data_IF_992253869033
#
_entry.id   IF_992253869033
#
_cell.length_a   1.000
_cell.length_b   1.000
_cell.length_c   1.000
_cell.angle_alpha   90.00
_cell.angle_beta   90.00
_cell.angle_gamma   90.00
#
_symmetry.space_group_name_H-M   'P 1'
#
loop_
_entity.id
_entity.type
_entity.pdbx_description
1 polymer ?
#
# COMPACT_ATOMS: atom_id res chain seq x y z
N UNK A 1 13.56 6.98 5.09
CA UNK A 1 13.77 5.45 5.02
C UNK A 1 15.14 5.75 4.12
N UNK A 2 16.40 5.15 4.06
CA UNK A 2 16.95 5.25 3.09
C UNK A 2 16.78 4.53 1.59
N UNK A 3 16.76 5.15 0.83
CA UNK A 3 16.43 4.00 -0.57
C UNK A 3 16.75 2.68 -0.52
N UNK A 4 18.18 2.51 -0.59
CA UNK A 4 18.75 1.09 -0.77
C UNK A 4 18.32 -0.05 0.22
N UNK A 5 17.92 0.13 1.63
CA UNK A 5 17.27 -0.29 2.60
C UNK A 5 15.65 -0.75 1.93
N UNK A 6 15.12 0.35 1.50
CA UNK A 6 13.87 0.33 0.77
C UNK A 6 13.74 -0.77 -0.28
N UNK A 7 14.52 -0.44 -1.20
CA UNK A 7 14.16 -1.46 -2.75
C UNK A 7 14.75 -2.66 -1.83
N UNK A 8 15.60 -2.94 -0.90
CA UNK A 8 16.46 -4.30 -1.14
C UNK A 8 15.49 -5.05 0.37
N UNK A 9 15.11 -4.63 1.38
CA UNK A 9 14.69 -4.77 2.30
C UNK A 9 13.17 -4.78 2.73
N UNK A 10 13.06 -3.38 3.20
CA UNK A 10 11.85 -3.04 3.54
C UNK A 10 10.70 -3.27 2.54
N UNK A 11 10.59 -3.42 1.21
CA UNK A 11 9.30 -3.25 0.55
C UNK A 11 8.41 -4.37 1.30
N UNK A 12 9.06 -5.61 1.54
CA UNK A 12 8.15 -6.53 1.93
C UNK A 12 7.27 -6.35 3.50
N UNK A 13 8.36 -5.77 4.24
CA UNK A 13 7.84 -5.24 5.64
C UNK A 13 6.79 -4.46 5.50
N UNK A 14 6.53 -3.20 4.70
CA UNK A 14 5.80 -2.06 4.43
C UNK A 14 4.78 -2.75 4.09
N UNK A 15 4.69 -3.39 3.22
CA UNK A 15 3.60 -3.78 2.97
C UNK A 15 2.65 -5.05 3.58
N UNK A 16 2.99 -5.80 4.27
CA UNK A 16 2.96 -6.55 5.07
C UNK A 16 2.40 -5.99 6.92
N UNK A 17 2.91 -5.15 7.14
CA UNK A 17 2.49 -4.57 8.48
C UNK A 17 2.91 -3.50 8.58
N UNK A 18 2.84 -2.83 7.52
CA UNK A 18 3.23 -0.77 7.92
C UNK A 18 2.96 -0.20 7.70
N UNK A 19 1.79 0.09 9.21
CA UNK A 19 0.72 0.41 9.42
C UNK A 19 1.06 1.80 10.36
N UNK A 20 0.45 2.98 10.28
CA UNK A 20 0.01 4.08 11.20
C UNK A 20 -0.46 3.99 12.23
N UNK A 21 -0.91 2.78 13.14
CA UNK A 21 -1.47 2.80 14.38
C UNK A 21 -0.29 2.28 15.46
N UNK A 22 0.11 2.77 16.41
CA UNK A 22 1.27 2.19 16.84
C UNK A 22 1.62 3.58 18.42
N UNK A 23 2.68 2.90 18.64
CA UNK A 23 2.95 4.02 20.09
C UNK A 23 3.51 5.37 19.63
N UNK A 24 3.97 5.93 18.89
CA UNK A 24 4.26 6.64 18.40
C UNK A 24 3.32 7.76 17.98
N UNK A 25 3.51 9.29 17.98
CA UNK A 25 2.20 10.60 17.88
C UNK A 25 2.54 10.32 16.04
N UNK A 26 3.72 10.57 15.97
CA UNK A 26 3.42 10.81 14.46
C UNK A 26 3.47 9.29 13.61
N UNK A 27 2.28 9.41 12.18
CA UNK A 27 1.58 8.30 11.85
C UNK A 27 3.46 8.22 10.80
N UNK A 28 3.96 7.94 10.33
CA UNK A 28 4.98 8.39 9.26
C UNK A 28 6.04 7.58 10.50
N UNK A 29 6.00 7.69 11.86
CA UNK A 29 6.92 7.08 12.60
C UNK A 29 6.63 5.58 12.60
N UNK A 30 5.11 5.67 13.04
CA UNK A 30 4.98 3.90 13.05
C UNK A 30 5.01 3.24 11.93
N UNK A 31 4.77 3.93 10.85
CA UNK A 31 4.18 3.16 9.74
C UNK A 31 5.97 2.87 9.72
N UNK A 32 7.35 2.84 9.62
CA UNK A 32 8.92 2.77 10.02
C UNK A 32 9.11 1.93 10.67
N UNK A 33 8.85 2.20 12.02
CA UNK A 33 8.61 1.02 13.42
C UNK A 33 8.66 0.05 12.49
N UNK A 34 6.72 -0.47 12.21
CA UNK A 34 6.07 -1.30 12.13
C UNK A 34 6.73 -2.30 11.09
N UNK A 35 7.32 -1.40 9.92
CA UNK A 35 8.03 -2.58 8.74
C UNK A 35 9.19 -2.51 9.27
N UNK A 36 9.99 -1.98 9.67
CA UNK A 36 11.35 -2.47 10.24
C UNK A 36 11.29 -3.50 11.15
N UNK A 37 10.27 -3.49 12.19
CA UNK A 37 9.92 -4.94 13.24
C UNK A 37 9.78 -6.09 12.68
N UNK A 38 8.62 -5.67 11.64
CA UNK A 38 8.06 -7.01 10.82
C UNK A 38 9.33 -7.62 9.93
N UNK A 39 9.99 -6.76 9.43
CA UNK A 39 11.55 -7.48 8.45
C UNK A 39 12.24 -7.88 9.53
N UNK A 40 12.91 -7.16 10.54
CA UNK A 40 13.90 -8.08 11.36
C UNK A 40 12.84 -9.04 12.32
N UNK A 41 12.08 -9.38 12.81
CA UNK A 41 11.24 -10.22 13.39
C UNK A 41 11.25 -11.87 12.47
N UNK A 42 10.50 -10.98 10.98
CA UNK A 42 10.21 -12.04 10.09
C UNK A 42 10.96 -12.12 8.94
N UNK A 43 11.97 -12.27 8.75
CA UNK A 43 13.19 -11.98 7.68
C UNK A 43 12.67 -12.82 6.11
N UNK A 44 13.39 -12.24 4.95
CA UNK A 44 12.48 -13.48 3.78
C UNK A 44 13.51 -14.00 3.81
N UNK A 45 13.07 -15.74 3.44
CA UNK A 45 13.79 -16.63 2.95
C UNK A 45 14.88 -16.53 1.67
N UNK A 46 14.06 -15.77 0.96
CA UNK A 46 14.56 -15.58 -0.79
C UNK A 46 15.41 -13.78 -0.45
N UNK A 47 16.59 -13.30 -0.77
CA UNK A 47 16.35 -12.14 -1.04
C UNK A 47 16.25 -11.94 -2.44
N UNK A 48 14.54 -10.93 -2.60
CA UNK A 48 14.35 -10.51 -3.70
C UNK A 48 15.48 -9.89 -4.32
N UNK A 49 15.44 -9.59 -6.00
CA UNK A 49 15.99 -8.56 -6.57
C UNK A 49 15.21 -7.02 -5.99
N UNK A 50 16.42 -6.24 -6.84
CA UNK A 50 16.39 -4.85 -6.26
C UNK A 50 14.77 -4.58 -6.91
N UNK A 51 13.77 -4.01 -5.39
CA UNK A 51 12.75 -3.51 -5.91
C UNK A 51 12.55 -2.09 -6.19
N UNK A 52 12.22 -1.60 -7.43
CA UNK A 52 12.05 -0.32 -7.28
C UNK A 52 11.18 0.00 -7.63
N UNK A 53 9.84 -0.72 -7.53
CA UNK A 53 8.22 -0.26 -7.74
C UNK A 53 7.70 -1.09 -6.81
N UNK A 54 6.74 -0.30 -5.51
CA UNK A 54 5.53 -0.78 -4.32
C UNK A 54 4.43 -1.13 -5.49
N UNK A 55 3.96 -2.27 -5.09
CA UNK A 55 2.90 -2.81 -5.88
C UNK A 55 2.04 -1.47 -5.40
N UNK A 56 1.37 -0.80 -6.31
CA UNK A 56 0.22 0.19 -6.40
C UNK A 56 -0.95 -0.44 -5.28
N UNK A 57 -1.65 -1.57 -5.93
CA UNK A 57 -3.08 -2.54 -5.45
C UNK A 57 -2.77 -3.02 -3.85
N UNK A 58 -1.91 -3.16 -3.19
CA UNK A 58 -1.53 -4.08 -1.92
C UNK A 58 -0.90 -2.87 -1.14
N UNK A 59 -0.60 -1.53 -1.74
CA UNK A 59 -0.61 -0.39 -1.20
C UNK A 59 -1.60 0.69 -0.66
N UNK A 60 -2.56 0.41 -1.66
CA UNK A 60 -3.54 0.95 -1.21
C UNK A 60 -4.27 -0.10 -0.05
N UNK A 61 -4.18 -1.36 -0.05
CA UNK A 61 -4.94 -2.24 0.67
C UNK A 61 -4.14 -1.95 2.08
N UNK A 62 -2.94 -2.19 2.00
CA UNK A 62 -2.07 -1.33 3.03
C UNK A 62 -3.00 -0.29 3.93
N UNK A 63 -2.98 0.83 3.18
CA UNK A 63 -3.08 1.96 3.67
C UNK A 63 -5.05 1.67 4.06
N UNK A 64 -5.74 1.25 3.39
CA UNK A 64 -6.84 1.04 4.12
C UNK A 64 -6.93 0.04 5.45
N UNK A 65 -5.83 -1.48 6.02
CA UNK A 65 -5.76 -2.16 6.63
C UNK A 65 -5.46 -1.26 7.54
N UNK A 66 -4.69 -0.12 7.27
CA UNK A 66 -4.12 0.93 8.57
C UNK A 66 -5.08 1.63 9.26
N UNK A 67 -6.23 2.23 8.29
CA UNK A 67 -7.05 3.27 8.56
C UNK A 67 -8.42 2.22 9.60
N UNK A 68 -8.46 1.33 8.94
CA UNK A 68 -8.86 -0.13 9.94
C UNK A 68 -8.59 -0.30 11.37
N UNK A 69 -7.15 -0.62 11.55
CA UNK A 69 -6.60 -0.22 12.43
C UNK A 69 -6.98 0.37 13.01
N UNK A 70 -6.26 1.63 13.17
CA UNK A 70 -6.59 3.22 13.58
C UNK A 70 -8.28 3.31 14.32
N UNK A 71 -9.10 2.94 13.57
CA UNK A 71 -10.24 2.84 13.92
C UNK A 71 -11.27 2.16 14.85
N UNK A 72 -10.82 0.66 14.52
CA UNK A 72 -10.43 -0.11 15.93
C UNK A 72 -9.79 0.20 17.31
N UNK A 73 -8.96 0.63 17.13
CA UNK A 73 -7.96 0.79 18.48
C UNK A 73 -8.97 2.15 19.01
N UNK A 74 -9.38 3.38 18.60
CA UNK A 74 -10.43 4.54 18.69
C UNK A 74 -11.48 3.65 19.31
N UNK A 75 -12.38 2.88 18.88
CA UNK A 75 -13.44 2.17 19.30
C UNK A 75 -13.04 1.39 20.41
N UNK A 76 -11.96 0.79 20.51
CA UNK A 76 -11.56 -0.04 21.63
C UNK A 76 -11.31 0.75 22.95
N UNK A 77 -10.88 2.22 23.07
CA UNK A 77 -10.78 3.32 23.51
C UNK A 77 -12.22 3.83 24.40
N UNK A 78 -12.62 3.85 23.24
CA UNK A 78 -14.20 4.68 23.60
C UNK A 78 -15.57 3.47 23.27
N UNK A 79 -16.14 2.92 23.96
CA UNK A 79 -17.20 2.13 23.25
C UNK A 79 -18.73 2.61 22.24
N UNK A 80 -18.62 3.90 23.15
CA UNK A 80 -20.05 4.43 22.34
C UNK A 80 -19.79 5.08 21.49
N UNK A 81 -17.50 5.64 20.77
CA UNK A 81 -18.21 6.13 19.35
C UNK A 81 -17.91 4.92 18.13
N UNK A 82 -18.87 6.05 17.12
CA UNK A 82 -19.47 5.20 16.19
C UNK A 82 -17.89 5.17 15.00
N UNK A 83 -18.21 3.79 13.63
CA UNK A 83 -17.34 4.02 12.81
C UNK A 83 -17.14 5.58 12.28
N UNK A 84 -18.29 6.02 11.99
CA UNK A 84 -18.14 7.49 10.99
C UNK A 84 -17.43 8.49 12.23
N UNK A 85 -17.93 8.46 13.44
CA UNK A 85 -17.12 9.40 14.10
C UNK A 85 -15.78 9.04 14.50
N UNK A 86 -15.35 7.64 14.43
CA UNK A 86 -14.01 7.62 14.38
C UNK A 86 -13.27 7.89 13.50
N UNK A 87 -13.52 7.73 12.26
CA UNK A 87 -12.80 8.17 10.95
C UNK A 87 -12.46 9.63 10.90
N UNK A 88 -14.16 10.42 11.52
CA UNK A 88 -13.79 11.87 11.26
C UNK A 88 -12.71 12.48 12.35
N UNK A 89 -12.53 11.71 13.86
CA UNK A 89 -11.50 12.30 14.59
C UNK A 89 -9.95 11.77 13.97
N UNK A 90 -10.26 10.80 13.18
CA UNK A 90 -8.94 10.39 12.73
C UNK A 90 -8.07 11.20 11.39
N UNK A 91 -8.88 11.52 10.49
CA UNK A 91 -9.24 13.20 9.61
C UNK A 91 -8.92 14.00 9.95
N UNK A 92 -9.79 14.55 11.43
CA UNK A 92 -9.16 16.29 11.99
C UNK A 92 -7.71 15.72 12.77
N UNK A 93 -7.70 14.93 13.14
CA UNK A 93 -6.44 15.10 13.47
C UNK A 93 -4.91 14.40 12.75
N UNK A 94 -5.35 14.28 11.49
CA UNK A 94 -4.29 14.32 10.52
C UNK A 94 -3.26 12.71 11.01
N UNK A 95 -4.67 11.51 10.84
CA UNK A 95 -4.00 10.32 11.46
C UNK A 95 -3.54 10.46 12.72
N UNK A 96 -3.15 11.16 13.50
CA UNK A 96 -2.58 10.98 14.76
C UNK A 96 -3.46 10.49 16.00
N UNK A 97 -3.43 8.88 16.12
CA UNK A 97 -3.73 8.33 17.00
C UNK A 97 -4.65 8.81 18.70
N UNK A 98 -3.66 9.70 19.01
CA UNK A 98 -3.37 9.70 20.68
C UNK A 98 -4.31 11.07 20.44
N UNK A 99 -3.97 12.20 19.56
CA UNK A 99 -5.15 13.24 19.11
C UNK A 99 -6.23 12.95 18.66
N UNK A 100 -6.58 12.22 18.29
CA UNK A 100 -8.22 11.65 17.79
C UNK A 100 -8.81 10.78 19.01
N UNK A 101 -7.72 10.56 19.83
CA UNK A 101 -8.43 9.61 21.28
C UNK A 101 -8.87 11.54 22.39
N UNK A 102 -8.16 12.36 22.12
CA UNK A 102 -8.13 13.59 23.10
C UNK A 102 -9.53 14.26 22.44
N UNK A 103 -9.49 14.27 21.10
CA UNK A 103 -10.97 14.62 20.44
C UNK A 103 -12.09 13.72 20.53
N UNK A 104 -12.18 12.33 20.66
CA UNK A 104 -12.89 12.19 21.56
C UNK A 104 -13.76 12.45 22.89
N UNK A 105 -12.48 12.18 23.64
CA UNK A 105 -13.00 12.90 24.96
C UNK A 105 -13.36 14.15 25.72
N UNK A 106 -12.79 15.20 24.35
CA UNK A 106 -13.58 16.85 24.55
C UNK A 106 -14.67 16.61 24.03
N UNK A 107 -15.19 15.70 22.99
CA UNK A 107 -16.59 15.38 22.69
C UNK A 107 -17.52 14.79 23.91
N UNK A 108 -17.25 14.46 24.89
CA UNK A 108 -18.17 13.80 25.64
C UNK A 108 -18.06 12.20 25.81
N UNK A 109 -16.92 11.67 24.65
CA UNK A 109 -17.10 10.30 24.72
C UNK A 109 -16.23 9.72 26.17
N UNK A 110 -17.10 9.03 27.02
CA UNK A 110 -16.22 8.18 28.35
C UNK A 110 -15.34 7.00 27.76
N UNK A 111 -14.13 7.47 28.25
CA UNK A 111 -13.03 6.22 27.35
C UNK A 111 -13.23 5.26 28.39
N UNK A 112 -12.96 3.75 28.23
CA UNK A 112 -13.36 2.64 28.83
C UNK A 112 -12.64 2.57 30.02
N UNK A 113 -13.22 2.18 31.24
CA UNK A 113 -12.79 2.40 32.93
C UNK A 113 -11.48 1.24 32.55
N UNK A 114 -10.04 1.87 33.21
CA UNK A 114 -9.26 0.42 33.43
C UNK A 114 -8.91 0.19 31.90
N UNK A 115 -8.58 1.23 30.90
CA UNK A 115 -8.48 1.10 29.26
C UNK A 115 -7.26 0.52 29.12
N UNK A 116 -7.01 -0.85 29.19
CA UNK A 116 -5.73 -1.48 28.53
C UNK A 116 -5.12 -1.53 27.15
N UNK A 117 -4.05 -0.50 26.95
CA UNK A 117 -3.58 -0.49 25.37
C UNK A 117 -3.40 -1.91 25.09
N UNK A 118 -2.79 -3.18 25.66
CA UNK A 118 -2.40 -3.98 24.64
C UNK A 118 -4.02 -4.82 24.21
N UNK A 119 -5.26 -4.32 24.58
CA UNK A 119 -6.77 -4.88 23.92
C UNK A 119 -6.54 -3.90 22.74
N UNK A 120 -6.23 -2.59 22.86
CA UNK A 120 -6.59 -1.36 22.16
C UNK A 120 -5.68 -1.76 20.68
N UNK A 121 -4.43 -2.68 20.94
CA UNK A 121 -3.33 -2.70 19.73
C UNK A 121 -3.96 -3.98 19.16
N UNK A 122 -4.31 -4.62 20.16
CA UNK A 122 -4.68 -6.39 19.73
C UNK A 122 -6.03 -6.43 18.65
N UNK A 123 -7.29 -5.08 19.01
CA UNK A 123 -8.17 -4.70 18.11
C UNK A 123 -7.18 -4.17 16.80
N UNK A 124 -6.44 -2.97 17.04
CA UNK A 124 -5.78 -2.58 15.50
C UNK A 124 -5.04 -3.31 14.94
N UNK A 125 -4.19 -4.47 15.44
CA UNK A 125 -3.62 -5.49 14.63
C UNK A 125 -4.65 -6.86 13.73
N UNK A 126 -5.92 -6.95 14.67
CA UNK A 126 -6.91 -7.25 13.93
C UNK A 126 -7.63 -6.91 13.10
N UNK A 127 -8.35 -5.84 13.51
CA UNK A 127 -8.82 -5.17 12.29
C UNK A 127 -7.97 -4.77 11.19
N UNK A 128 -6.83 -4.75 11.15
CA UNK A 128 -5.58 -4.38 10.19
C UNK A 128 -5.47 -5.62 9.47
N UNK A 129 -5.82 -6.67 10.13
CA UNK A 129 -5.38 -8.02 9.54
C UNK A 129 -3.08 -8.22 9.60
N UNK A 130 -3.05 -8.17 10.42
CA UNK A 130 -1.61 -8.10 10.95
C UNK A 130 -1.17 -9.59 11.05
N UNK A 131 -0.21 -10.04 9.84
CA UNK A 131 -0.06 -11.40 10.21
C UNK A 131 0.22 -12.36 11.77
N UNK A 132 0.71 -11.42 12.38
CA UNK A 132 1.40 -11.73 13.56
C UNK A 132 0.94 -10.83 14.83
N UNK A 133 -0.39 -10.89 14.98
CA UNK A 133 -1.08 -9.77 16.14
C UNK A 133 -0.35 -9.99 17.47
N UNK A 134 -0.38 -11.21 18.44
CA UNK A 134 0.11 -11.01 19.05
C UNK A 134 1.70 -10.74 19.41
N UNK A 135 2.32 -11.42 18.69
CA UNK A 135 3.89 -10.68 18.73
C UNK A 135 3.81 -9.44 18.12
N UNK A 136 3.24 -8.87 17.61
CA UNK A 136 3.49 -7.15 17.42
C UNK A 136 2.79 -6.79 18.81
N UNK A 137 1.38 -7.00 19.31
CA UNK A 137 1.00 -6.39 20.57
C UNK A 137 2.24 -6.46 21.87
N UNK A 138 2.60 -8.11 22.09
CA UNK A 138 3.71 -8.12 22.86
C UNK A 138 5.15 -7.08 22.91
N UNK A 139 4.71 -6.93 21.70
CA UNK A 139 6.62 -5.93 21.17
C UNK A 139 5.82 -4.82 21.58
N UNK A 140 4.90 -4.18 21.25
CA UNK A 140 4.78 -2.68 21.90
C UNK A 140 4.48 -2.61 23.46
N UNK A 141 3.80 -3.20 24.10
CA UNK A 141 4.14 -3.73 25.41
C UNK A 141 5.33 -3.22 26.15
N UNK A 142 6.00 -4.42 25.40
CA UNK A 142 7.23 -4.66 25.86
C UNK A 142 8.22 -3.48 25.72
N UNK A 143 8.61 -3.25 24.63
CA UNK A 143 9.27 -2.12 24.42
C UNK A 143 8.96 -0.77 24.95
N UNK A 144 7.73 -0.18 24.84
CA UNK A 144 7.13 1.18 24.24
C UNK A 144 6.14 1.30 26.05
N UNK A 145 5.90 0.15 26.65
CA UNK A 145 5.04 0.36 27.67
C UNK A 145 5.80 -0.60 29.27
N UNK A 146 6.86 -0.64 28.62
CA UNK A 146 7.59 -1.58 29.68
C UNK A 146 8.80 -0.89 30.90
N UNK A 147 9.61 -1.01 31.96
CA UNK A 147 10.21 -0.65 32.87
C UNK A 147 11.16 0.52 31.87
N UNK A 148 11.88 0.25 30.46
CA UNK A 148 12.59 0.41 30.00
C UNK A 148 12.10 1.09 28.87
N UNK A 149 11.17 2.13 28.48
CA UNK A 149 10.41 2.13 27.38
C UNK A 149 11.52 3.11 26.13
N UNK A 150 11.66 2.52 24.97
CA UNK A 150 12.22 2.72 23.88
C UNK A 150 11.24 4.29 23.14
N UNK A 151 12.79 5.11 23.56
CA UNK A 151 11.90 6.49 23.12
C UNK A 151 12.19 7.07 21.56
N UNK A 152 11.44 7.48 20.53
CA UNK A 152 12.18 7.95 19.16
C UNK A 152 12.81 9.02 19.89
N UNK A 153 14.18 8.82 19.24
CA UNK A 153 15.05 10.49 19.50
C UNK A 153 14.68 10.64 18.57
N UNK A 154 14.97 11.89 18.11
CA UNK A 154 14.36 13.04 17.02
C UNK A 154 14.62 13.11 15.53
N UNK A 155 15.84 12.56 15.59
CA UNK A 155 16.10 12.15 13.70
C UNK A 155 15.06 10.11 13.97
N UNK A 156 14.01 10.20 13.46
CA UNK A 156 14.35 8.55 13.29
C UNK A 156 14.56 7.48 12.46
N UNK A 157 15.66 7.19 12.88
CA UNK A 157 17.10 6.61 12.37
C UNK A 157 16.57 5.45 12.22
N UNK A 158 16.80 4.77 10.95
CA UNK A 158 16.01 3.25 10.57
C UNK A 158 17.31 2.53 10.63
N UNK A 159 18.56 2.76 10.48
CA UNK A 159 19.65 2.07 10.94
C UNK A 159 19.67 1.36 12.50
N UNK A 160 20.03 2.87 13.06
CA UNK A 160 19.73 2.53 14.78
C UNK A 160 18.81 2.00 15.06
N UNK A 161 16.91 1.75 14.99
CA UNK A 161 16.03 1.25 15.05
C UNK A 161 16.05 -0.23 15.04
N UNK A 162 16.78 -0.44 13.27
CA UNK A 162 17.01 -2.29 12.74
C UNK A 162 18.06 -2.69 13.63
N UNK A 163 19.11 -1.70 14.41
CA UNK A 163 20.60 -2.45 15.11
C UNK A 163 19.75 -2.33 16.54
N UNK A 164 18.77 -1.39 17.06
CA UNK A 164 18.32 -2.06 18.62
C UNK A 164 17.00 -3.16 18.42
N UNK A 165 16.16 -2.65 17.54
CA UNK A 165 15.75 -4.44 17.02
C UNK A 165 16.10 -5.48 16.93
N UNK A 166 17.34 -5.85 16.48
CA UNK A 166 18.14 -6.77 16.43
C UNK A 166 18.68 -7.20 17.60
N UNK A 167 18.87 -6.47 18.59
CA UNK A 167 19.86 -6.74 19.87
C UNK A 167 18.59 -7.51 20.92
N UNK A 168 17.21 -6.97 20.90
CA UNK A 168 15.95 -8.01 21.46
C UNK A 168 16.48 -9.14 21.23
N UNK A 169 16.31 -9.49 22.92
CA UNK A 169 15.92 -11.20 22.38
C UNK A 169 14.83 -11.70 21.63
N UNK A 170 15.03 -12.10 21.04
CA UNK A 170 13.54 -13.15 20.04
C UNK A 170 13.13 -13.30 20.80
N UNK A 171 11.95 -13.65 21.49
CA UNK A 171 11.01 -14.00 22.18
C UNK A 171 10.72 -15.05 20.89
N UNK A 172 11.05 -15.98 20.95
CA UNK A 172 10.69 -17.11 19.77
C UNK A 172 8.91 -16.97 19.70
N UNK A 173 9.03 -16.73 18.68
CA UNK A 173 7.09 -16.48 17.80
C UNK A 173 6.58 -17.82 18.38
N UNK A 174 6.54 -18.39 19.69
CA UNK A 174 5.66 -19.36 19.74
C UNK A 174 3.95 -18.75 19.13
N UNK A 175 4.37 -18.83 17.92
CA UNK A 175 2.51 -18.93 16.79
C UNK A 175 3.33 -20.06 16.46
N UNK A 176 1.95 -20.71 16.74
CA UNK A 176 1.56 -21.95 15.44
C UNK A 176 0.60 -21.64 14.68
N UNK A 177 1.82 -20.76 13.26
CA UNK A 177 1.33 -20.92 12.02
C UNK A 177 0.49 -21.61 12.07
N UNK A 178 -0.84 -21.87 11.52
CA UNK A 178 -1.49 -22.67 10.49
C UNK A 178 -0.50 -23.11 9.35
N UNK A 179 -0.05 -24.38 9.53
CA UNK A 179 1.07 -25.00 8.55
C UNK A 179 -0.06 -24.04 7.22
N UNK A 180 1.30 -23.83 6.58
CA UNK A 180 1.01 -22.90 4.86
C UNK A 180 0.66 -24.54 3.97
N UNK A 181 -0.60 -24.45 3.43
CA UNK A 181 -0.76 -25.41 2.50
C UNK A 181 0.23 -25.55 1.42
N UNK A 182 0.46 -26.34 1.25
CA UNK A 182 1.96 -26.79 -0.40
C UNK A 182 1.16 -26.67 -1.44
N UNK A 183 1.82 -25.67 -2.62
CA UNK A 183 0.82 -25.03 -3.43
C UNK A 183 0.94 -26.25 -4.70
N UNK A 184 0.15 -26.55 -5.21
CA UNK A 184 -0.26 -27.65 -6.55
C UNK A 184 0.89 -27.07 -7.75
N UNK A 185 0.94 -27.73 -8.30
CA UNK A 185 1.76 -26.91 -9.15
C UNK A 185 1.05 -26.15 -9.95
N UNK A 186 0.05 -26.03 -10.34
CA UNK A 186 -0.35 -25.11 -10.90
C UNK A 186 -0.35 -23.55 -10.25
N UNK A 187 -0.49 -23.82 -8.93
CA UNK A 187 -0.70 -22.61 -8.50
C UNK A 187 1.02 -21.69 -8.13
N UNK A 188 2.06 -23.28 -8.48
CA UNK A 188 3.27 -22.42 -8.08
C UNK A 188 3.20 -21.67 -9.42
N UNK A 189 2.71 -22.45 -10.73
CA UNK A 189 2.80 -21.56 -12.28
C UNK A 189 2.23 -20.06 -11.86
N UNK A 190 1.18 -20.28 -11.42
CA UNK A 190 0.79 -18.83 -11.13
C UNK A 190 1.36 -18.06 -10.33
N UNK A 191 1.75 -18.68 -9.36
CA UNK A 191 2.77 -17.24 -8.66
C UNK A 191 3.97 -17.09 -9.09
N UNK A 192 4.77 -17.85 -10.44
CA UNK A 192 5.59 -17.27 -11.28
C UNK A 192 5.58 -16.17 -12.58
N UNK A 193 3.57 -16.25 -12.95
CA UNK A 193 3.49 -15.88 -13.77
C UNK A 193 3.21 -14.06 -12.95
N UNK A 194 2.83 -14.15 -11.71
CA UNK A 194 2.14 -12.87 -11.17
C UNK A 194 4.08 -12.04 -10.63
N UNK A 195 4.33 -12.86 -10.45
CA UNK A 195 6.27 -12.28 -10.34
C UNK A 195 6.60 -11.51 -11.46
N UNK A 196 6.62 -12.43 -12.39
CA UNK A 196 7.01 -12.30 -13.81
C UNK A 196 6.73 -10.80 -14.48
N UNK A 197 5.15 -10.74 -14.33
CA UNK A 197 4.57 -9.65 -14.79
C UNK A 197 4.38 -8.67 -14.04
N UNK A 198 4.75 -8.26 -12.50
CA UNK A 198 5.35 -7.58 -12.02
C UNK A 198 6.74 -6.97 -11.97
N UNK A 199 7.69 -7.93 -12.42
CA UNK A 199 9.02 -7.71 -12.92
C UNK A 199 9.14 -6.68 -14.22
N UNK A 200 8.17 -7.90 -15.08
CA UNK A 200 8.04 -6.39 -15.84
C UNK A 200 7.80 -5.42 -16.27
N UNK A 201 6.73 -5.06 -15.73
CA UNK A 201 5.80 -3.85 -15.33
C UNK A 201 6.90 -2.79 -15.18
N UNK A 202 7.75 -3.60 -13.42
CA UNK A 202 8.55 -2.33 -13.08
C UNK A 202 9.83 -2.13 -13.85
N UNK A 203 10.72 -3.01 -14.72
CA UNK A 203 11.25 -2.84 -15.65
C UNK A 203 11.07 -2.02 -17.18
N UNK A 204 9.71 -2.30 -17.21
CA UNK A 204 8.94 -1.43 -18.47
C UNK A 204 8.71 0.06 -18.12
N UNK A 205 8.51 0.53 -16.63
CA UNK A 205 8.88 1.80 -15.99
C UNK A 205 10.13 2.43 -16.04
N UNK A 206 10.58 1.81 -15.44
CA UNK A 206 12.35 2.06 -15.24
C UNK A 206 12.81 2.26 -16.27
N UNK A 207 12.23 1.72 -17.46
CA UNK A 207 12.89 2.20 -18.83
C UNK A 207 12.59 3.38 -19.47
N UNK A 208 11.62 3.59 -19.30
CA UNK A 208 11.00 5.29 -19.43
C UNK A 208 11.37 6.59 -18.92
N UNK A 209 12.26 6.45 -17.46
CA UNK A 209 12.47 7.25 -16.73
C UNK A 209 13.65 7.99 -17.36
N UNK A 210 13.55 9.69 -17.02
CA UNK A 210 14.65 10.43 -17.23
C UNK A 210 16.04 10.25 -16.44
N UNK A 211 17.32 10.88 -16.88
CA UNK A 211 18.67 11.06 -16.12
C UNK A 211 18.45 11.54 -14.59
N UNK A 212 17.41 10.91 -13.87
CA UNK A 212 17.32 10.45 -12.36
C UNK A 212 17.68 9.51 -11.96
N UNK A 213 18.39 10.20 -10.35
CA UNK A 213 18.31 8.90 -9.56
C UNK A 213 17.09 8.09 -8.68
N UNK A 214 16.53 7.72 -9.43
CA UNK A 214 15.52 6.89 -9.12
C UNK A 214 15.34 6.49 -7.86
N UNK A 215 14.45 6.43 -6.62
CA UNK A 215 14.14 6.29 -5.11
C UNK A 215 13.67 4.85 -5.17
N UNK A 216 12.32 5.18 -5.48
CA UNK A 216 10.94 4.12 -5.65
C UNK A 216 9.28 4.81 -6.40
N UNK A 217 9.27 3.41 -7.50
CA UNK A 217 7.82 4.00 -7.45
C UNK A 217 6.97 3.65 -6.86
N UNK A 218 6.12 4.51 -6.22
CA UNK A 218 5.32 4.08 -5.22
C UNK A 218 3.50 4.35 -5.79
N UNK A 219 3.34 4.23 -6.95
CA UNK A 219 2.39 4.57 -7.41
C UNK A 219 2.20 4.36 -9.20
N UNK A 220 1.46 3.54 -9.50
CA UNK A 220 1.14 3.07 -10.85
C UNK A 220 0.03 2.87 -11.05
N UNK A 221 -0.79 3.37 -12.50
CA UNK A 221 -1.88 2.97 -13.08
C UNK A 221 -1.82 2.42 -14.88
N UNK A 222 -1.89 1.22 -15.15
CA UNK A 222 -1.23 0.70 -16.59
C UNK A 222 -2.26 0.81 -17.32
N UNK A 223 -3.39 1.28 -16.86
CA UNK A 223 -4.35 1.72 -17.42
C UNK A 223 -5.55 2.91 -17.70
N UNK A 224 -4.22 3.73 -18.40
CA UNK A 224 -4.97 4.99 -18.63
C UNK A 224 -5.74 4.55 -20.40
N UNK A 225 -6.28 5.14 -20.56
CA UNK A 225 -6.62 5.54 -22.08
C UNK A 225 -6.50 6.98 -22.73
N UNK A 226 -6.87 7.00 -24.11
CA UNK A 226 -7.30 8.42 -24.62
C UNK A 226 -8.69 8.84 -24.36
N UNK A 227 -8.75 9.90 -24.19
CA UNK A 227 -10.07 10.60 -23.86
C UNK A 227 -10.97 10.34 -25.41
N UNK A 228 -12.47 10.40 -25.20
CA UNK A 228 -12.85 10.50 -26.43
C UNK A 228 -12.53 8.77 -26.89
N UNK A 229 -11.43 8.28 -26.71
CA UNK A 229 -12.03 6.63 -27.17
C UNK A 229 -12.93 5.57 -26.02
N UNK A 230 -13.84 4.98 -26.56
CA UNK A 230 -14.40 4.28 -25.44
C UNK A 230 -13.23 3.13 -25.46
N UNK A 231 -13.53 2.78 -24.09
CA UNK A 231 -12.75 1.32 -23.66
C UNK A 231 -14.06 0.60 -23.68
N UNK A 232 -14.16 0.20 -24.76
CA UNK A 232 -14.27 -1.06 -25.01
C UNK A 232 -13.85 -1.98 -23.70
N UNK A 233 -14.68 -2.16 -23.08
CA UNK A 233 -13.66 -3.62 -22.41
C UNK A 233 -13.54 -3.57 -20.91
N UNK A 234 -13.48 -2.75 -20.05
CA UNK A 234 -13.64 -3.40 -18.73
C UNK A 234 -14.57 -4.60 -18.44
N UNK A 235 -13.90 -5.92 -19.47
CA UNK A 235 -14.69 -7.13 -18.98
C UNK A 235 -14.06 -7.78 -17.66
N UNK A 236 -15.24 -8.83 -17.55
CA UNK A 236 -15.09 -9.31 -16.07
C UNK A 236 -13.68 -9.62 -15.72
N UNK A 237 -13.79 -9.02 -14.57
CA UNK A 237 -12.37 -9.28 -13.79
C UNK A 237 -11.41 -10.33 -13.82
N UNK A 238 -11.70 -11.54 -14.12
CA UNK A 238 -11.12 -12.61 -14.08
C UNK A 238 -10.42 -12.72 -15.74
N UNK A 239 -10.46 -12.09 -16.66
CA UNK A 239 -10.23 -12.02 -17.76
C UNK A 239 -9.29 -10.25 -18.29
N UNK A 240 -8.62 -9.77 -17.40
CA UNK A 240 -7.80 -8.90 -17.77
C UNK A 240 -7.14 -8.99 -19.43
N UNK A 241 -7.57 -9.35 -20.42
CA UNK A 241 -7.57 -9.25 -21.86
C UNK A 241 -6.54 -7.75 -21.67
N UNK A 242 -5.86 -7.59 -21.90
CA UNK A 242 -4.71 -6.74 -22.04
C UNK A 242 -5.08 -5.88 -23.25
N UNK A 243 -6.42 -5.80 -22.89
CA UNK A 243 -6.12 -4.26 -24.65
C UNK A 243 -5.38 -3.05 -24.17
N UNK A 244 -4.77 -3.28 -24.72
CA UNK A 244 -3.12 -2.25 -24.70
C UNK A 244 -4.22 -0.77 -24.43
N UNK A 245 -3.98 -0.85 -22.92
CA UNK A 245 -3.95 0.85 -22.91
C UNK A 245 -3.34 1.52 -23.26
N UNK A 246 -3.11 2.56 -23.56
CA UNK A 246 -2.19 3.73 -24.79
C UNK A 246 -1.27 4.49 -23.11
N UNK A 247 -1.62 4.43 -22.20
CA UNK A 247 -0.70 5.32 -20.82
C UNK A 247 -0.82 4.74 -19.76
N UNK A 248 0.44 4.84 -19.42
CA UNK A 248 0.54 4.26 -17.67
C UNK A 248 0.27 6.00 -17.09
N UNK A 249 0.29 6.09 -15.82
CA UNK A 249 0.15 7.34 -15.13
C UNK A 249 0.95 6.42 -13.82
N UNK A 250 2.30 7.35 -13.25
CA UNK A 250 2.80 6.57 -12.58
C UNK A 250 3.65 7.77 -11.31
N UNK A 251 3.49 7.79 -10.30
CA UNK A 251 4.27 8.32 -9.42
C UNK A 251 5.52 7.63 -9.02
N UNK A 252 6.64 8.55 -8.69
CA UNK A 252 7.90 8.39 -8.58
C UNK A 252 8.65 9.36 -7.46
N UNK A 253 9.75 8.60 -6.54
CA UNK A 253 10.50 9.36 -5.32
C UNK A 253 11.50 9.36 -6.71
N UNK A 254 12.19 10.67 -6.65
CA UNK A 254 13.63 10.62 -7.32
C UNK A 254 14.38 11.50 -7.04
N UNK A 255 15.59 12.09 -7.10
CA UNK A 255 16.51 13.14 -6.89
C UNK A 255 17.48 13.01 -8.56
N UNK A 256 17.86 14.89 -8.29
CA UNK A 256 18.93 14.67 -9.62
C UNK A 256 20.05 14.11 -9.23
N UNK A 257 19.87 13.42 -10.90
CA UNK A 257 21.72 13.28 -11.19
C UNK A 257 22.80 13.50 -10.80
N UNK A 258 23.63 13.20 -9.97
CA UNK A 258 25.16 14.15 -9.68
C UNK A 258 24.95 14.78 -8.36
N UNK A 259 24.20 15.08 -7.85
CA UNK A 259 24.25 15.58 -6.61
C UNK A 259 24.66 14.45 -5.43
N UNK A 260 26.39 15.14 -5.50
CA UNK A 260 27.48 14.80 -4.67
C UNK A 260 27.71 15.78 -3.69
N UNK A 261 26.65 16.97 -3.10
CA UNK A 261 26.84 17.61 -2.25
C UNK A 261 26.15 16.90 -1.07
N UNK A 262 27.10 16.93 0.14
CA UNK A 262 27.24 16.30 1.83
C UNK A 262 25.63 16.76 2.20
N UNK A 263 24.54 17.41 1.37
CA UNK A 263 23.38 17.90 1.66
C UNK A 263 22.61 17.00 1.85
N UNK A 264 21.59 16.40 2.74
CA UNK A 264 20.76 15.44 2.62
C UNK A 264 19.73 16.03 1.29
N UNK A 265 19.83 15.11 -0.06
CA UNK A 265 19.19 15.40 -0.83
C UNK A 265 17.28 14.90 -0.76
N UNK A 266 16.87 15.66 -0.27
CA UNK A 266 15.34 15.54 -0.07
C UNK A 266 14.56 14.97 -1.65
N UNK A 267 14.42 13.85 -1.72
CA UNK A 267 13.58 12.99 -3.21
C UNK A 267 12.43 14.47 -3.38
N UNK A 268 12.05 14.47 -4.45
CA UNK A 268 11.29 14.98 -4.79
C UNK A 268 9.90 13.73 -5.59
N UNK A 269 9.16 13.79 -5.05
CA UNK A 269 7.52 13.23 -5.85
C UNK A 269 7.46 13.88 -7.33
N UNK A 270 7.04 12.91 -7.73
CA UNK A 270 7.23 13.51 -9.44
C UNK A 270 5.69 12.64 -9.69
N UNK A 271 5.14 12.95 -10.93
CA UNK A 271 4.03 12.52 -11.85
C UNK A 271 4.63 12.43 -13.32
N UNK A 272 4.35 10.85 -14.13
CA UNK A 272 4.59 10.78 -15.36
C UNK A 272 3.70 10.31 -16.11
N UNK A 273 3.11 10.68 -17.30
CA UNK A 273 2.39 9.51 -18.12
C UNK A 273 3.02 9.32 -19.22
N UNK A 274 3.64 8.02 -19.26
CA UNK A 274 3.92 7.40 -20.10
C UNK A 274 3.17 6.60 -21.03
N UNK A 275 3.79 6.73 -22.48
CA UNK A 275 3.17 5.99 -23.60
C UNK A 275 3.48 4.47 -23.58
N UNK A 276 2.44 3.52 -23.60
CA UNK A 276 2.96 2.10 -23.21
C UNK A 276 3.28 1.80 -24.70
N UNK A 277 3.22 1.75 -25.74
CA UNK A 277 3.14 1.90 -27.00
C UNK A 277 5.36 1.83 -27.52
N UNK A 278 5.93 0.98 -27.86
CA UNK A 278 6.96 0.45 -27.86
C UNK A 278 7.68 2.06 -29.05
N UNK A 279 6.96 1.80 -30.07
CA UNK A 279 6.84 2.82 -31.25
C UNK A 279 7.01 3.33 -31.46
N UNK A 280 6.68 4.62 -29.97
CA UNK A 280 6.62 5.70 -29.87
C UNK A 280 7.46 6.42 -28.60
N UNK A 281 8.10 7.03 -29.45
CA UNK A 281 9.51 7.72 -28.06
C UNK A 281 8.97 9.21 -28.20
N UNK A 282 7.73 8.79 -27.56
CA UNK A 282 7.31 10.41 -26.79
C UNK A 282 8.29 10.00 -25.23
N UNK A 283 9.04 11.64 -25.15
CA UNK A 283 9.91 11.57 -23.56
C UNK A 283 8.68 11.70 -22.59
N UNK A 284 8.69 10.76 -21.65
CA UNK A 284 7.73 11.21 -20.86
C UNK A 284 8.03 12.09 -20.14
N UNK A 285 7.14 13.11 -20.06
CA UNK A 285 6.70 14.56 -19.45
C UNK A 285 6.28 14.25 -17.39
N UNK A 286 7.67 14.12 -17.69
CA UNK A 286 8.00 14.31 -15.83
C UNK A 286 7.64 15.39 -15.08
N UNK A 287 6.84 15.70 -14.11
CA UNK A 287 6.54 16.80 -13.39
C UNK A 287 6.73 16.25 -12.31
N UNK A 288 6.94 17.12 -11.26
CA UNK A 288 7.57 17.22 -9.66
C UNK A 288 5.93 18.04 -9.37
N UNK A 289 5.10 17.48 -8.35
CA UNK A 289 3.92 17.82 -8.06
C UNK A 289 3.84 18.79 -6.53
N UNK A 290 3.41 19.74 -6.65
CA UNK A 290 3.51 20.83 -6.17
C UNK A 290 1.87 21.39 -6.04
N UNK A 291 1.94 21.54 -4.11
CA UNK A 291 0.74 22.23 -4.15
C UNK A 291 -0.27 21.23 -3.92
N UNK A 292 -1.82 20.95 -4.61
CA UNK A 292 -3.14 20.51 -4.40
C UNK A 292 -2.74 19.42 -5.60
N UNK A 293 -3.49 18.38 -4.60
CA UNK A 293 -3.36 17.05 -6.21
C UNK A 293 -4.64 17.39 -6.82
N UNK A 294 -4.19 17.31 -8.14
CA UNK A 294 -5.19 16.88 -9.38
C UNK A 294 -5.84 15.53 -9.46
N UNK A 295 -7.12 15.86 -9.93
CA UNK A 295 -7.82 14.41 -9.97
C UNK A 295 -7.82 13.69 -11.38
N UNK A 296 -8.00 12.58 -11.35
CA UNK A 296 -7.72 11.47 -12.82
C UNK A 296 -9.01 11.07 -12.60
N UNK A 297 -9.69 10.58 -13.86
CA UNK A 297 -11.21 10.02 -14.02
C UNK A 297 -10.47 8.13 -13.74
N UNK A 298 -9.18 8.01 -14.52
CA UNK A 298 -8.71 6.27 -14.62
C UNK A 298 -8.30 5.45 -13.85
N UNK A 299 -7.31 6.85 -12.78
CA UNK A 299 -7.02 6.31 -11.63
C UNK A 299 -7.93 6.12 -10.61
N UNK A 300 -9.11 7.08 -10.41
CA UNK A 300 -10.46 7.01 -9.43
C UNK A 300 -10.87 5.54 -9.75
N UNK A 301 -11.37 5.48 -10.95
CA UNK A 301 -11.73 4.16 -11.40
C UNK A 301 -11.12 2.87 -11.29
N UNK A 302 -9.50 2.79 -11.29
CA UNK A 302 -8.75 1.96 -10.66
C UNK A 302 -9.05 1.74 -9.63
N UNK A 303 -9.43 2.75 -8.59
CA UNK A 303 -9.17 2.70 -7.23
C UNK A 303 -7.32 3.01 -6.79
N UNK A 304 -6.41 3.49 -7.43
CA UNK A 304 -5.04 3.24 -7.12
C UNK A 304 -4.89 5.01 -6.87
N UNK A 305 -4.12 4.81 -6.09
CA UNK A 305 -3.98 6.51 -5.37
C UNK A 305 -2.44 6.73 -6.09
N UNK A 306 -2.73 7.32 -7.52
CA UNK A 306 -1.79 8.16 -7.83
C UNK A 306 -1.86 9.26 -7.74
N UNK A 307 -1.17 9.91 -7.33
CA UNK A 307 -1.25 12.05 -7.10
C UNK A 307 -1.07 12.43 -8.72
N UNK A 308 -1.45 13.41 -8.91
CA UNK A 308 -1.63 13.95 -10.01
C UNK A 308 -1.46 15.62 -9.62
N UNK A 309 -0.29 16.47 -11.14
CA UNK A 309 -0.41 17.52 -10.88
C UNK A 309 -2.08 18.02 -11.14
N UNK A 310 -1.91 19.39 -10.27
CA UNK A 310 -3.15 20.01 -10.22
C UNK A 310 -3.68 20.77 -11.76
N UNK A 311 -2.15 21.63 -12.63
CA UNK A 311 -2.55 22.22 -13.08
C UNK A 311 -1.76 21.75 -14.57
N UNK A 312 -1.27 20.84 -15.39
CA UNK A 312 -0.81 20.03 -15.82
C UNK A 312 -1.79 18.88 -17.09
N UNK A 313 -1.55 18.34 -18.05
CA UNK A 313 -2.05 18.19 -19.32
C UNK A 313 -1.79 16.57 -19.12
N UNK A 314 -2.84 15.71 -18.84
CA UNK A 314 -2.90 14.39 -18.63
C UNK A 314 -4.00 13.89 -19.15
N UNK A 315 -4.23 12.41 -19.34
CA UNK A 315 -5.25 11.91 -19.79
C UNK A 315 -6.31 11.59 -18.69
N UNK A 316 -7.47 11.79 -18.53
CA UNK A 316 -8.47 11.96 -17.85
C UNK A 316 -8.96 12.62 -16.52
N UNK A 317 -8.31 13.97 -16.96
CA UNK A 317 -8.59 15.17 -16.06
C UNK A 317 -9.21 15.53 -16.54
N UNK A 318 -9.89 16.25 -17.65
CA UNK A 318 -10.43 16.91 -18.11
C UNK A 318 -11.89 16.09 -18.36
N UNK A 319 -11.90 16.07 -19.49
CA UNK A 319 -13.31 15.52 -20.84
C UNK A 319 -13.67 14.21 -20.51
N UNK A 320 -13.14 13.14 -19.81
CA UNK A 320 -13.46 12.14 -19.11
C UNK A 320 -14.47 13.13 -17.92
N UNK A 321 -14.28 13.44 -16.99
CA UNK A 321 -15.54 14.05 -15.49
C UNK A 321 -16.28 14.58 -16.41
N UNK A 322 -15.98 15.28 -17.48
CA UNK A 322 -17.20 16.45 -18.10
C UNK A 322 -18.55 15.50 -19.23
N UNK A 323 -17.95 14.45 -19.43
CA UNK A 323 -18.39 13.57 -20.27
C UNK A 323 -19.31 12.53 -19.14
N UNK A 324 -18.47 12.05 -18.26
CA UNK A 324 -19.40 11.75 -17.17
C UNK A 324 -20.35 12.50 -16.45
N UNK A 325 -19.99 13.62 -16.32
CA UNK A 325 -21.47 14.63 -15.29
C UNK A 325 -22.41 15.12 -17.28
N UNK A 326 -22.46 15.19 -17.98
CA UNK A 326 -22.90 15.47 -18.99
C UNK A 326 -23.66 13.94 -19.43
N UNK A 327 -23.57 12.95 -18.90
CA UNK A 327 -24.28 11.49 -19.16
C UNK A 327 -23.69 11.40 -20.99
N UNK A 328 -22.88 12.08 -21.34
CA UNK A 328 -22.40 11.83 -22.52
C UNK A 328 -21.74 10.95 -22.90
N UNK A 329 -21.24 10.39 -21.87
CA UNK A 329 -19.58 9.38 -21.89
C UNK A 329 -20.53 8.04 -22.04
N UNK A 330 -19.83 7.97 -23.53
CA UNK A 330 -19.78 7.02 -24.73
C UNK A 330 -19.82 5.47 -23.92
N UNK A 331 -19.04 5.37 -22.22
CA UNK A 331 -19.19 4.40 -21.87
C UNK A 331 -20.71 4.20 -20.78
N UNK A 332 -21.18 5.05 -20.51
CA UNK A 332 -22.52 4.84 -19.53
C UNK A 332 -22.16 4.89 -18.13
N UNK A 333 -21.04 4.84 -17.99
CA UNK A 333 -19.78 5.05 -16.60
C UNK A 333 -20.38 6.52 -15.68
N UNK A 334 -21.09 6.07 -14.63
CA UNK A 334 -21.33 7.32 -13.71
C UNK A 334 -20.66 7.82 -12.72
N UNK A 335 -20.85 8.30 -11.83
CA UNK A 335 -20.21 9.02 -10.40
C UNK A 335 -20.30 7.62 -9.93
N UNK A 336 -21.90 6.84 -9.73
CA UNK A 336 -21.54 5.88 -8.63
C UNK A 336 -20.63 5.04 -9.16
N UNK A 337 -20.22 4.40 -10.46
CA UNK A 337 -19.72 3.39 -10.27
C UNK A 337 -18.73 3.97 -10.09
N UNK A 338 -17.42 4.93 -10.16
CA UNK A 338 -16.29 5.50 -9.72
C UNK A 338 -16.33 5.47 -8.20
N UNK A 339 -17.00 6.01 -7.83
CA UNK A 339 -17.65 5.58 -6.14
C UNK A 339 -17.30 3.60 -5.56
N UNK A 340 -18.33 3.24 -6.49
CA UNK A 340 -18.23 1.78 -6.17
C UNK A 340 -17.43 1.22 -6.83
N UNK A 341 -16.65 1.55 -7.52
CA UNK A 341 -14.91 0.74 -7.61
C UNK A 341 -13.71 1.13 -6.95
N UNK A 342 -13.94 2.40 -6.90
CA UNK A 342 -13.20 2.74 -5.49
C UNK A 342 -13.34 1.77 -4.67
N UNK A 343 -14.84 1.67 -3.64
CA UNK A 343 -15.00 1.03 -2.46
C UNK A 343 -14.77 -0.25 -3.22
N UNK A 344 -15.27 -0.80 -4.16
CA UNK A 344 -14.84 -2.62 -4.67
C UNK A 344 -13.48 -3.02 -4.09
N UNK A 345 -12.17 -1.96 -4.89
CA UNK A 345 -10.78 -1.73 -3.95
C UNK A 345 -10.35 -1.93 -2.55
N UNK A 346 -10.79 -0.89 -2.25
CA UNK A 346 -10.82 -0.64 -0.48
C UNK A 346 -11.55 -1.53 0.61
N UNK A 347 -12.90 -2.28 0.07
CA UNK A 347 -13.69 -2.95 0.80
C UNK A 347 -13.17 -4.31 0.37
N UNK A 348 -12.49 -4.90 -0.45
CA UNK A 348 -11.72 -6.24 -1.32
C UNK A 348 -10.48 -6.50 -0.16
N UNK A 349 -10.76 -6.78 1.44
CA UNK A 349 -10.04 -6.30 2.37
C UNK A 349 -9.63 -8.49 1.99
N UNK A 350 -10.47 -8.93 0.95
CA UNK A 350 -9.83 -10.30 0.64
C UNK A 350 -8.23 -9.92 0.26
N UNK A 351 -7.85 -11.08 -0.07
CA UNK A 351 -6.53 -11.41 -0.77
C UNK A 351 -6.83 -10.82 -2.09
N UNK A 352 -5.89 -10.63 -3.11
CA UNK A 352 -5.38 -10.24 -4.09
C UNK A 352 -4.42 -11.10 -4.57
N UNK A 353 -4.41 -11.10 -6.25
CA UNK A 353 -2.78 -11.87 -6.72
C UNK A 353 -1.34 -11.05 -6.79
N UNK A 354 -2.06 -9.89 -6.57
CA UNK A 354 -0.51 -8.84 -6.30
C UNK A 354 -0.39 -9.17 -4.98
N UNK A 355 -0.92 -9.43 -3.69
CA UNK A 355 -0.49 -9.42 -2.42
C UNK A 355 0.19 -10.84 -2.49
N UNK A 356 0.80 -11.82 -3.32
CA UNK A 356 1.06 -12.81 -2.86
C UNK A 356 2.69 -12.58 -3.72
N UNK A 357 2.88 -11.34 -4.43
CA UNK A 357 4.11 -10.81 -5.18
C UNK A 357 5.62 -11.48 -4.56
N UNK A 358 4.86 -10.94 -2.57
CA UNK A 358 6.29 -11.42 -1.49
C UNK A 358 5.72 -12.87 -0.95
N UNK A 359 4.92 -13.90 -1.51
CA UNK A 359 4.67 -14.67 -0.82
C UNK A 359 5.97 -15.71 -0.27
N UNK A 360 5.20 -15.74 1.40
CA UNK A 360 6.37 -16.66 1.97
C UNK A 360 5.31 -18.06 2.44
N UNK A 361 6.49 -19.02 1.96
CA UNK A 361 5.32 -20.28 2.31
C UNK A 361 5.49 -21.00 3.62
N UNK A 362 6.11 -20.14 4.44
CA UNK A 362 5.71 -20.38 5.88
C UNK A 362 4.84 -19.53 6.80
N UNK A 363 4.28 -18.65 6.03
CA UNK A 363 3.54 -17.89 6.44
C UNK A 363 2.06 -17.18 6.02
N UNK A 364 2.30 -17.40 4.56
CA UNK A 364 1.12 -16.88 3.98
C UNK A 364 0.47 -17.80 3.63
N UNK A 365 -0.67 -18.14 4.84
CA UNK A 365 -1.75 -19.11 4.57
C UNK A 365 -3.03 -18.58 3.72
N UNK A 366 -3.04 -17.41 3.45
CA UNK A 366 -4.15 -16.54 3.22
C UNK A 366 -3.80 -16.71 1.68
N UNK A 367 -2.42 -16.22 0.89
CA UNK A 367 -1.81 -16.45 -0.51
C UNK A 367 -1.70 -18.12 -0.73
N UNK A 368 -1.06 -18.96 -0.10
CA UNK A 368 -1.19 -20.38 -0.67
C UNK A 368 -2.95 -20.94 -0.65
N UNK A 369 -3.68 -20.17 0.06
CA UNK A 369 -4.92 -20.93 -0.22
C UNK A 369 -5.38 -19.99 -1.52
N UNK A 370 -5.45 -19.07 -1.85
CA UNK A 370 -5.40 -18.46 -2.90
C UNK A 370 -5.14 -18.56 -4.18
N UNK A 371 -4.00 -19.02 -4.51
CA UNK A 371 -2.87 -19.53 -5.34
C UNK A 371 -3.72 -20.70 -5.80
N UNK A 372 -4.17 -21.30 -4.63
CA UNK A 372 -4.10 -22.68 -5.05
C UNK A 372 -5.81 -22.71 -5.73
N UNK A 373 -6.77 -22.15 -4.80
CA UNK A 373 -7.91 -21.86 -5.66
C UNK A 373 -7.96 -21.60 -6.66
N UNK A 374 -7.47 -20.04 -7.10
CA UNK A 374 -7.59 -19.65 -8.29
C UNK A 374 -6.79 -20.92 -9.38
N UNK A 375 -5.67 -21.20 -8.67
CA UNK A 375 -4.92 -22.40 -9.83
C UNK A 375 -6.36 -22.81 -10.50
N UNK A 376 -7.02 -24.07 -9.31
CA UNK A 376 -8.04 -24.67 -9.77
C UNK A 376 -8.82 -24.12 -10.64
N UNK A 377 -9.47 -23.19 -10.55
CA UNK A 377 -10.51 -22.56 -11.44
C UNK A 377 -10.21 -22.00 -12.75
N UNK A 378 -8.64 -21.92 -12.58
CA UNK A 378 -8.28 -21.33 -14.04
C UNK A 378 -8.11 -22.84 -15.34
N UNK A 379 -7.71 -23.96 -14.66
CA UNK A 379 -7.42 -25.42 -14.90
C UNK A 379 -8.96 -25.85 -15.28
N UNK A 380 -10.17 -25.49 -14.39
CA UNK A 380 -11.42 -25.98 -14.93
C UNK A 380 -11.87 -24.80 -16.03
N UNK A 381 -11.18 -23.68 -16.38
CA UNK A 381 -12.15 -23.45 -17.69
C UNK A 381 -11.31 -23.90 -18.47
N UNK A 382 -9.82 -24.39 -18.53
CA UNK A 382 -9.38 -25.16 -20.09
C UNK A 382 -9.75 -26.15 -20.34
N UNK A 383 -11.21 -26.61 -19.66
CA UNK A 383 -11.36 -28.00 -19.76
C UNK A 383 -12.91 -27.92 -20.68
N UNK A 384 -12.83 -26.83 -20.95
CA UNK A 384 -14.40 -26.18 -21.63
C UNK A 384 -13.83 -25.45 -22.80
#
# INVERSE_FOLDING_TARGET
>A
MPREFLQRRYHRGLLKAGHCYGPFMNPAHNIVLNTVWYDTMFPAEEEYSEVAMICSRTLVSTACRSLLGLVAYLRACFPTVSRQQAIRYLLLAEVNLQRAIEMAGQEGHAMKDKFDRGIGFKAAATAAHHPDRDALVNFYLSAFFGPLPLKACGSFDVQLLSLMLSQEPSTSPHCSFETVPVLTEGASRLLSNIKQDFEAEQNFICSKGPEYDLHVICGLNPYVIKSGVSPLHYGDSSCKIRYKSKYSHVNFLASPRGSHSSDTVIPTLFFAECCNDNDITDEPLCWPIMGHPGRCFHCEYEGVKVVHPESQKYHGRDIDFEEMACKSHSNGIVNEDLVSSGESVTYSVGISQEDCIYFDFRRDVKCANFLNAHARMLEQRHCF
#
